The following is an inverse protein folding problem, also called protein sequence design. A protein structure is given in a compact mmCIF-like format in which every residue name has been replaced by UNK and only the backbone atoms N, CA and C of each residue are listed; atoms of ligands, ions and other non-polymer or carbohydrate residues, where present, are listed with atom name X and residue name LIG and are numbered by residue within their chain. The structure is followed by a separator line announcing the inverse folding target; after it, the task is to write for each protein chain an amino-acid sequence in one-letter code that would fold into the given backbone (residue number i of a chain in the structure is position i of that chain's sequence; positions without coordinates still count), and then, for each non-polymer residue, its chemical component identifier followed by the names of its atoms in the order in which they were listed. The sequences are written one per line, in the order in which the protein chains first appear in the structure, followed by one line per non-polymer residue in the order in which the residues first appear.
data_IF_219845827018
#
_entry.id   IF_219845827018
#
_cell.length_a   1.000
_cell.length_b   1.000
_cell.length_c   1.000
_cell.angle_alpha   90.00
_cell.angle_beta   90.00
_cell.angle_gamma   90.00
#
_symmetry.space_group_name_H-M   'P 1'
#
loop_
_entity.id
_entity.type
_entity.pdbx_description
1 polymer ?
#
# COMPACT_ATOMS: atom_id res chain seq x y z
N UNK A 1 10.66 -10.78 16.73
CA UNK A 1 10.19 -11.12 15.14
C UNK A 1 10.87 -11.28 14.35
N UNK A 2 11.95 -12.18 14.01
CA UNK A 2 12.50 -12.00 12.80
C UNK A 2 11.55 -11.74 11.78
N UNK A 3 12.03 -10.92 11.09
CA UNK A 3 11.47 -10.82 9.51
C UNK A 3 12.36 -11.29 8.83
N UNK A 4 11.24 -12.49 8.20
CA UNK A 4 12.23 -12.80 7.23
C UNK A 4 13.28 -14.35 7.23
N UNK A 5 13.35 -14.76 6.48
CA UNK A 5 13.84 -16.52 6.34
C UNK A 5 15.19 -15.27 6.11
N UNK A 6 16.09 -15.94 7.29
CA UNK A 6 17.82 -15.44 7.21
C UNK A 6 17.88 -16.24 5.81
N UNK A 7 19.12 -15.79 5.01
CA UNK A 7 19.57 -16.32 3.65
C UNK A 7 19.34 -16.36 2.95
N UNK A 8 18.16 -15.46 2.17
CA UNK A 8 17.58 -15.66 0.70
C UNK A 8 17.44 -14.10 0.15
N UNK A 9 18.08 -14.22 -0.30
CA UNK A 9 17.92 -12.46 -1.51
C UNK A 9 16.67 -12.84 -1.57
N UNK A 10 15.87 -11.90 -2.31
CA UNK A 10 15.04 -11.34 -3.02
C UNK A 10 15.55 -10.80 -4.49
N UNK A 11 15.53 -11.87 -5.16
CA UNK A 11 16.30 -11.46 -6.50
C UNK A 11 15.13 -11.54 -7.51
N UNK A 12 15.04 -11.19 -8.27
CA UNK A 12 14.09 -11.09 -9.67
C UNK A 12 14.33 -12.47 -10.33
N UNK A 13 12.76 -12.89 -10.52
CA UNK A 13 12.48 -13.87 -10.46
C UNK A 13 12.22 -15.47 -9.62
N UNK A 14 12.53 -14.23 -8.71
CA UNK A 14 11.73 -15.49 -6.87
C UNK A 14 10.63 -15.68 -7.36
N UNK A 15 10.07 -16.81 -7.13
CA UNK A 15 8.91 -16.95 -6.61
C UNK A 15 8.81 -16.58 -5.82
N UNK A 16 7.28 -15.90 -5.46
CA UNK A 16 6.72 -15.10 -4.26
C UNK A 16 5.58 -15.84 -3.91
N UNK A 17 4.99 -16.90 -4.31
CA UNK A 17 3.60 -17.40 -3.77
C UNK A 17 3.78 -17.43 -2.08
N UNK A 18 4.35 -18.23 -1.81
CA UNK A 18 4.41 -18.19 -0.07
C UNK A 18 4.89 -17.41 0.30
N UNK A 19 5.44 -16.21 -0.04
CA UNK A 19 5.91 -15.07 0.64
C UNK A 19 4.65 -13.82 0.92
N UNK A 20 3.71 -14.06 0.09
CA UNK A 20 2.54 -13.26 0.09
C UNK A 20 1.47 -14.16 0.62
N UNK A 21 1.63 -15.45 0.51
CA UNK A 21 0.75 -15.97 1.49
C UNK A 21 0.98 -15.80 3.11
N UNK A 22 2.17 -16.09 3.19
CA UNK A 22 3.01 -15.66 4.60
C UNK A 22 2.59 -14.18 5.03
N UNK A 23 2.58 -13.23 4.21
CA UNK A 23 1.85 -11.91 4.05
C UNK A 23 0.48 -11.50 4.23
N UNK A 24 -0.37 -12.75 3.75
CA UNK A 24 -1.73 -12.89 3.92
C UNK A 24 -2.31 -13.32 5.54
N UNK A 25 -1.51 -14.29 5.74
CA UNK A 25 -1.99 -14.76 6.72
C UNK A 25 -1.29 -14.25 8.22
N UNK A 26 -0.62 -12.97 8.36
CA UNK A 26 -0.53 -11.98 9.27
C UNK A 26 -1.56 -10.98 8.93
N UNK A 27 -2.58 -10.87 8.35
CA UNK A 27 -3.52 -9.81 7.97
C UNK A 27 -3.14 -8.84 7.29
N UNK A 28 -1.88 -9.04 6.57
CA UNK A 28 -1.46 -7.72 5.34
C UNK A 28 -2.00 -8.17 4.20
N UNK A 29 -2.62 -7.09 3.14
CA UNK A 29 -2.74 -7.47 1.95
C UNK A 29 -2.17 -6.16 1.25
N UNK A 30 -2.07 -6.56 -0.27
CA UNK A 30 -1.78 -5.74 -0.80
C UNK A 30 -2.25 -5.44 -2.25
N UNK A 31 -2.86 -4.61 -2.68
CA UNK A 31 -3.83 -4.12 -3.96
C UNK A 31 -3.32 -3.41 -4.50
N UNK A 32 -3.19 -4.01 -5.81
CA UNK A 32 -2.75 -2.93 -6.96
C UNK A 32 -3.93 -1.87 -7.75
N UNK A 33 -3.44 -0.56 -7.81
CA UNK A 33 -4.16 0.62 -8.02
C UNK A 33 -5.18 0.47 -9.25
N UNK A 34 -4.49 0.07 -10.05
CA UNK A 34 -5.39 -0.15 -11.33
C UNK A 34 -4.97 -1.97 -11.93
N UNK A 35 -6.03 -2.77 -12.62
CA UNK A 35 -5.97 -4.19 -12.40
C UNK A 35 -5.06 -5.01 -13.92
N UNK A 36 -4.90 -3.75 -14.75
CA UNK A 36 -4.34 -3.50 -15.93
C UNK A 36 -2.52 -2.94 -15.75
N UNK A 37 -1.58 -3.70 -16.51
CA UNK A 37 -0.52 -3.15 -16.71
C UNK A 37 -0.47 -1.33 -17.39
N UNK A 38 -0.20 -0.41 -16.70
CA UNK A 38 0.26 1.06 -16.88
C UNK A 38 1.39 1.52 -16.98
N UNK A 39 2.14 0.73 -16.58
CA UNK A 39 3.89 0.93 -17.22
C UNK A 39 4.00 1.76 -18.60
N UNK A 40 3.26 1.22 -19.29
CA UNK A 40 3.41 1.56 -20.81
C UNK A 40 3.20 2.87 -21.19
N UNK A 41 1.86 3.17 -20.58
CA UNK A 41 1.21 4.17 -20.98
C UNK A 41 2.18 5.31 -20.58
N UNK A 42 2.01 6.65 -21.63
CA UNK A 42 2.32 8.05 -21.52
C UNK A 42 1.79 8.48 -20.04
N UNK A 43 2.37 9.59 -19.46
CA UNK A 43 1.90 10.08 -18.19
C UNK A 43 0.73 10.20 -17.88
N UNK A 44 0.14 11.08 -18.80
CA UNK A 44 -1.21 11.96 -18.79
C UNK A 44 -2.40 10.41 -19.33
N UNK A 45 -2.05 9.75 -19.72
CA UNK A 45 -2.77 8.25 -19.92
C UNK A 45 -2.84 7.12 -18.89
N UNK A 46 -1.52 7.63 -18.15
CA UNK A 46 -1.42 6.55 -16.98
C UNK A 46 -2.30 7.17 -15.60
N UNK A 47 -2.24 8.50 -15.72
CA UNK A 47 -3.03 9.38 -14.75
C UNK A 47 -4.45 9.45 -15.02
N UNK A 48 -5.00 9.11 -15.83
CA UNK A 48 -6.34 8.82 -16.47
C UNK A 48 -6.85 7.24 -16.13
N UNK A 49 -5.87 6.51 -16.08
CA UNK A 49 -6.22 4.96 -16.18
C UNK A 49 -6.39 5.08 -14.21
N UNK A 50 -5.35 5.63 -13.62
CA UNK A 50 -5.47 4.93 -12.14
C UNK A 50 -6.59 6.32 -11.90
N UNK A 51 -7.02 7.26 -11.64
CA UNK A 51 -7.93 7.83 -11.73
C UNK A 51 -9.70 7.30 -12.07
N UNK A 52 -9.58 6.54 -13.06
CA UNK A 52 -10.34 5.97 -13.29
C UNK A 52 -10.46 4.40 -12.85
N UNK A 53 -9.84 4.09 -12.82
CA UNK A 53 -9.56 2.66 -11.26
C UNK A 53 -9.59 2.83 -9.58
N UNK A 54 -9.12 4.16 -9.37
CA UNK A 54 -9.53 4.01 -8.07
C UNK A 54 -10.56 3.77 -7.40
N UNK A 55 -11.86 3.67 -8.08
CA UNK A 55 -12.88 3.65 -7.25
C UNK A 55 -12.70 1.83 -7.04
N UNK A 56 -13.05 1.28 -8.20
CA UNK A 56 -12.94 0.32 -7.99
C UNK A 56 -11.87 -0.74 -7.05
N UNK A 57 -10.84 -0.06 -6.67
CA UNK A 57 -9.59 -0.37 -5.80
C UNK A 57 -10.26 0.13 -4.50
N UNK A 58 -11.28 1.39 -4.11
CA UNK A 58 -11.90 1.59 -2.97
C UNK A 58 -12.92 0.55 -2.29
N UNK A 59 -14.12 -0.12 -3.37
CA UNK A 59 -14.74 -1.18 -3.46
C UNK A 59 -14.42 -2.45 -2.95
N UNK A 60 -13.11 -2.76 -3.46
CA UNK A 60 -12.13 -4.05 -3.45
C UNK A 60 -11.50 -3.97 -1.58
N UNK A 61 -11.51 -2.70 -1.37
CA UNK A 61 -11.08 -2.35 -0.07
C UNK A 61 -11.91 -2.29 1.09
N UNK A 62 -12.64 -2.15 0.85
CA UNK A 62 -14.31 -2.08 1.20
C UNK A 62 -14.75 -3.42 2.04
N UNK A 63 -14.07 -4.54 0.97
CA UNK A 63 -14.63 -5.70 0.82
C UNK A 63 -14.06 -6.40 2.12
N UNK A 64 -12.43 -5.83 1.68
CA UNK A 64 -11.84 -6.15 2.75
C UNK A 64 -11.94 -6.01 4.39
N UNK A 65 -12.52 -4.64 4.51
CA UNK A 65 -12.93 -4.29 5.89
C UNK A 65 -11.40 -4.10 6.27
N UNK A 66 -10.28 -3.46 5.98
CA UNK A 66 -9.14 -3.08 6.71
C UNK A 66 -9.19 -2.56 8.00
N UNK A 67 -8.87 -2.52 9.04
CA UNK A 67 -8.39 -1.62 10.13
C UNK A 67 -7.30 -0.91 9.57
N UNK A 68 -6.46 -0.31 8.78
CA UNK A 68 -5.38 0.49 8.41
C UNK A 68 -4.89 0.30 7.06
N UNK A 69 -4.95 1.59 6.38
CA UNK A 69 -4.85 1.64 5.00
C UNK A 69 -3.28 2.28 4.77
N UNK A 70 -2.25 2.20 3.64
CA UNK A 70 -1.30 2.61 3.94
C UNK A 70 -1.24 2.46 2.24
N UNK A 71 -0.90 3.88 2.09
CA UNK A 71 -1.06 4.51 0.18
C UNK A 71 0.42 4.97 0.06
N UNK A 72 0.89 3.77 -0.99
CA UNK A 72 2.52 4.01 -1.60
C UNK A 72 2.67 4.71 -2.81
N UNK A 73 3.13 5.39 -3.05
CA UNK A 73 3.60 5.94 -4.65
C UNK A 73 3.01 7.18 -4.38
N UNK A 74 3.55 8.31 -4.83
CA UNK A 74 3.29 9.82 -5.33
C UNK A 74 2.05 9.63 -6.38
N UNK A 75 2.12 9.09 -7.12
CA UNK A 75 1.46 9.41 -8.71
C UNK A 75 0.00 8.69 -8.47
N UNK A 76 -0.23 7.92 -7.83
CA UNK A 76 -1.70 7.20 -6.51
C UNK A 76 -2.48 7.70 -5.80
N UNK A 77 -1.12 8.40 -5.07
CA UNK A 77 -1.56 9.06 -3.64
C UNK A 77 -3.54 9.63 -3.63
N UNK A 78 -3.37 10.96 -4.60
CA UNK A 78 -4.08 11.85 -4.95
C UNK A 78 -5.54 10.94 -5.02
N UNK A 79 -5.13 10.31 -6.14
CA UNK A 79 -6.52 9.55 -6.55
C UNK A 79 -7.37 8.26 -5.64
N UNK A 80 -6.44 7.49 -5.30
CA UNK A 80 -6.63 6.74 -4.27
C UNK A 80 -7.18 7.14 -2.62
N UNK A 81 -6.63 8.47 -2.76
CA UNK A 81 -6.91 8.64 -0.97
C UNK A 81 -8.57 9.82 -1.36
N UNK A 82 -8.86 10.13 -2.44
CA UNK A 82 -9.90 11.03 -2.39
C UNK A 82 -10.92 9.42 -2.57
N UNK A 83 -10.33 8.87 -3.58
CA UNK A 83 -11.35 7.51 -3.55
C UNK A 83 -11.77 6.71 -2.24
N UNK A 84 -10.72 6.34 -1.60
CA UNK A 84 -10.82 5.66 0.05
C UNK A 84 -11.93 6.95 0.79
N UNK A 85 -11.84 8.05 0.81
CA UNK A 85 -12.45 8.92 1.13
C UNK A 85 -13.81 8.86 1.17
N UNK A 86 -14.24 9.03 -0.31
CA UNK A 86 -15.63 8.78 -1.09
C UNK A 86 -16.37 7.65 -0.17
N UNK A 87 -15.33 6.25 -0.22
CA UNK A 87 -15.84 5.30 -0.07
C UNK A 87 -16.28 5.16 1.57
N UNK A 88 -15.84 6.12 2.23
CA UNK A 88 -15.92 5.76 4.03
C UNK A 88 -14.57 5.17 4.40
N UNK A 89 -13.57 5.10 3.73
CA UNK A 89 -12.44 4.49 4.29
C UNK A 89 -11.14 5.45 4.89
N UNK A 90 -11.56 6.88 4.81
CA UNK A 90 -10.52 8.30 4.52
C UNK A 90 -9.83 8.24 5.83
N UNK A 91 -10.74 7.84 7.30
CA UNK A 91 -10.33 7.50 8.76
C UNK A 91 -8.82 6.74 8.66
N UNK A 92 -9.59 5.27 8.19
CA UNK A 92 -8.63 4.51 7.64
C UNK A 92 -7.20 4.54 7.40
N UNK A 93 -6.83 5.95 6.73
CA UNK A 93 -5.82 5.32 5.80
C UNK A 93 -4.65 6.47 6.72
N UNK A 94 -3.49 5.79 7.07
CA UNK A 94 -2.80 6.16 7.90
C UNK A 94 -1.67 6.97 7.52
N UNK A 95 -1.45 7.43 6.24
CA UNK A 95 -0.15 8.37 5.73
C UNK A 95 -1.17 9.44 5.05
N UNK A 96 -0.49 10.61 6.01
CA UNK A 96 -1.48 12.01 5.39
C UNK A 96 -0.42 12.42 3.69
N UNK A 97 0.91 11.92 4.09
CA UNK A 97 2.06 12.28 2.28
C UNK A 97 2.14 10.93 2.10
N UNK A 98 2.47 11.26 0.48
CA UNK A 98 2.79 9.83 -0.24
C UNK A 98 3.93 8.97 0.37
N UNK A 99 3.86 7.64 0.53
CA UNK A 99 5.27 7.20 0.75
C UNK A 99 6.12 6.71 -0.82
N UNK A 100 6.80 6.92 -0.67
CA UNK A 100 8.21 6.42 -1.92
C UNK A 100 7.77 4.58 -2.19
N UNK A 101 8.08 4.90 -3.48
CA UNK A 101 7.74 3.64 -3.88
C UNK A 101 9.07 2.48 -3.54
N UNK A 102 8.98 1.42 -2.90
CA UNK A 102 10.33 0.43 -2.34
C UNK A 102 11.15 0.28 -3.65
N UNK A 103 11.26 0.76 -4.67
CA UNK A 103 12.23 0.50 -5.76
C UNK A 103 13.16 2.07 -6.10
N UNK A 104 14.01 1.75 -6.67
CA UNK A 104 15.23 3.19 -7.17
C UNK A 104 16.10 3.74 -6.44
N UNK A 105 16.23 3.15 -5.29
CA UNK A 105 17.24 3.21 -4.15
C UNK A 105 16.26 3.76 -2.88
N UNK A 106 14.88 4.06 -2.93
CA UNK A 106 14.05 4.72 -1.77
C UNK A 106 13.89 3.35 -0.85
N UNK A 107 14.21 2.44 -0.76
CA UNK A 107 13.40 1.29 0.13
C UNK A 107 14.33 1.45 1.61
N UNK A 108 15.09 2.47 2.12
CA UNK A 108 15.50 2.80 3.11
C UNK A 108 14.38 3.73 3.42
N UNK A 109 14.62 4.94 2.88
CA UNK A 109 13.33 5.69 3.22
C UNK A 109 12.01 5.28 3.19
N UNK A 110 11.35 4.42 2.58
CA UNK A 110 10.25 3.93 2.37
C UNK A 110 10.02 2.76 3.93
N UNK A 111 11.13 2.16 4.41
CA UNK A 111 10.95 1.70 5.46
C UNK A 111 11.06 2.77 6.88
N UNK A 112 11.60 3.63 6.96
CA UNK A 112 12.03 4.45 7.73
C UNK A 112 10.42 5.42 8.02
N UNK A 113 9.84 5.23 7.17
CA UNK A 113 8.51 6.04 7.04
C UNK A 113 7.65 5.28 7.18
N UNK A 114 7.62 3.70 7.04
CA UNK A 114 6.28 3.09 6.84
C UNK A 114 6.62 2.47 8.92
N UNK A 115 7.86 2.58 9.10
CA UNK A 115 8.47 2.33 10.78
C UNK A 115 7.27 3.22 11.70
N UNK A 116 7.39 4.49 11.08
CA UNK A 116 6.84 5.69 11.96
C UNK A 116 5.39 5.54 11.99
N UNK A 117 4.67 5.10 10.95
CA UNK A 117 3.35 5.41 11.14
C UNK A 117 2.67 4.07 11.68
N UNK A 118 3.56 2.90 11.62
CA UNK A 118 3.30 1.68 12.57
C UNK A 118 3.04 2.13 13.79
N UNK A 119 4.49 2.93 13.96
CA UNK A 119 4.24 3.06 15.57
C UNK A 119 3.40 4.19 16.26
N UNK A 120 2.83 5.19 15.47
CA UNK A 120 1.99 6.13 15.96
C UNK A 120 0.58 5.60 15.75
N UNK A 121 0.17 4.76 15.08
CA UNK A 121 -0.99 3.75 14.87
C UNK A 121 -1.10 3.41 16.37
N UNK A 122 0.25 2.38 16.88
CA UNK A 122 0.20 1.49 17.77
C UNK A 122 0.26 2.40 19.61
N UNK A 123 0.43 3.78 19.38
CA UNK A 123 0.31 4.62 20.34
C UNK A 123 -0.81 5.18 20.58
N UNK A 124 -1.57 5.75 19.32
CA UNK A 124 -3.00 6.41 18.89
C UNK A 124 -4.14 5.15 19.80
N UNK A 125 -3.77 3.52 19.37
CA UNK A 125 -4.41 2.54 19.78
C UNK A 125 -4.61 2.36 21.66
N UNK A 126 -3.26 2.90 22.24
CA UNK A 126 -3.03 2.56 23.93
C UNK A 126 -3.60 3.81 24.12
N UNK A 127 -3.98 4.62 23.56
CA UNK A 127 -4.42 6.49 24.42
C UNK A 127 -6.00 6.25 24.63
N UNK A 128 -6.74 5.19 23.50
CA UNK A 128 -8.04 4.97 23.35
C UNK A 128 -8.68 3.77 24.49
N UNK A 129 -7.60 3.17 24.78
CA UNK A 129 -8.21 1.98 25.72
C UNK A 129 -7.96 2.69 27.31
#
# INVERSE_FOLDING_TARGET
MSLWPLGHPLRKGLDKTGLLEEFRSRGFFLIDTCDRPVDRLSPKARRISIAREAPSLARRAKELDPGSIVIVKQTVYGPVRHALETAGLGDRVLNTEPLPFPSHGNQRRYRLRLRRLIRNMNQASRSAG
#
